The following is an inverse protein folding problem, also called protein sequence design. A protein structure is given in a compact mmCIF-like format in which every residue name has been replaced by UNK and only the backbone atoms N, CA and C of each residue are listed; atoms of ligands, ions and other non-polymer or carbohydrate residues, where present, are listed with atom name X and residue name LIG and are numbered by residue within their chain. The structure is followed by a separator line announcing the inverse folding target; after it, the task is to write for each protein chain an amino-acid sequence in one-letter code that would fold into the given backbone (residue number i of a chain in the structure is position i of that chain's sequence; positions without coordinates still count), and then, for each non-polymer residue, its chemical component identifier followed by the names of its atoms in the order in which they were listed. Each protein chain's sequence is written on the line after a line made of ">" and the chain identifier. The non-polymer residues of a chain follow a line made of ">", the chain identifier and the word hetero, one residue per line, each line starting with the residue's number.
data_IF_990197521195
#
_entry.id   IF_990197521195
#
_cell.length_a   1.000
_cell.length_b   1.000
_cell.length_c   1.000
_cell.angle_alpha   90.00
_cell.angle_beta   90.00
_cell.angle_gamma   90.00
#
_symmetry.space_group_name_H-M   'P 1'
#
loop_
_entity.id
_entity.type
_entity.pdbx_description
1 polymer ?
#
# COMPACT_ATOMS: atom_id res chain seq x y z
N UNK A 1 13.50 24.99 -4.66
CA UNK A 1 12.92 23.17 -4.46
C UNK A 1 11.37 23.20 -4.25
N UNK A 2 10.97 22.52 -5.17
CA UNK A 2 9.43 22.17 -6.01
C UNK A 2 8.75 21.79 -4.71
N UNK A 3 7.86 22.76 -4.80
CA UNK A 3 6.73 21.81 -3.68
C UNK A 3 5.79 20.56 -3.43
N UNK A 4 6.24 20.03 -4.89
CA UNK A 4 5.82 18.43 -4.87
C UNK A 4 7.01 17.39 -4.66
N UNK A 5 8.48 18.13 -5.03
CA UNK A 5 9.23 17.17 -4.46
C UNK A 5 9.49 17.23 -2.94
N UNK A 6 8.99 18.23 -2.24
CA UNK A 6 9.41 17.80 -0.92
C UNK A 6 8.20 17.33 0.29
N UNK A 7 6.78 17.37 -0.49
CA UNK A 7 5.93 16.64 -0.40
C UNK A 7 6.12 14.75 -0.67
N UNK A 8 6.83 14.45 -1.66
CA UNK A 8 7.29 13.35 -1.88
C UNK A 8 8.41 12.60 -1.17
N UNK A 9 9.48 13.58 -0.50
CA UNK A 9 10.32 13.15 0.47
C UNK A 9 9.75 12.70 1.82
N UNK A 10 8.95 14.31 1.97
CA UNK A 10 7.74 13.91 3.24
C UNK A 10 7.15 12.39 3.55
N UNK A 11 6.23 12.47 2.39
CA UNK A 11 5.37 11.29 2.49
C UNK A 11 6.45 9.80 2.26
N UNK A 12 7.74 10.06 1.68
CA UNK A 12 8.73 8.74 1.62
C UNK A 12 8.74 8.38 3.14
N UNK A 13 9.34 9.38 4.14
CA UNK A 13 9.71 9.59 5.30
C UNK A 13 8.67 8.89 6.36
N UNK A 14 7.54 9.22 5.84
CA UNK A 14 6.33 8.75 6.83
C UNK A 14 5.85 7.25 6.76
N UNK A 15 6.43 6.99 5.36
CA UNK A 15 5.83 5.33 4.51
C UNK A 15 7.20 4.78 5.29
N UNK A 16 8.42 4.97 5.62
CA UNK A 16 9.38 4.67 6.25
C UNK A 16 8.95 4.26 7.17
N UNK A 17 8.35 5.17 8.53
CA UNK A 17 8.10 5.02 9.62
C UNK A 17 7.00 3.80 10.26
N UNK A 18 6.09 3.70 8.76
CA UNK A 18 5.11 2.62 8.91
C UNK A 18 5.61 1.28 9.32
N UNK A 19 6.79 0.23 9.07
CA UNK A 19 7.13 -0.94 9.77
C UNK A 19 7.59 -0.67 10.79
N UNK A 20 8.26 0.44 11.47
CA UNK A 20 8.61 0.49 12.58
C UNK A 20 7.56 0.69 14.06
N UNK A 21 6.15 1.60 13.33
CA UNK A 21 5.45 1.22 14.65
C UNK A 21 4.63 0.36 14.40
N UNK A 22 4.19 -0.10 13.10
CA UNK A 22 3.71 -1.53 12.74
C UNK A 22 4.51 -2.97 13.73
N UNK A 23 5.73 -2.82 14.20
CA UNK A 23 6.59 -3.78 14.42
C UNK A 23 6.18 -3.66 16.26
N UNK A 24 5.92 -2.18 16.37
CA UNK A 24 6.04 -1.54 18.31
C UNK A 24 4.72 -2.07 18.40
N UNK A 25 3.82 -2.10 17.83
CA UNK A 25 2.32 -1.84 17.74
C UNK A 25 1.95 -3.83 17.94
N UNK A 26 2.25 -4.50 16.73
CA UNK A 26 2.33 -5.87 16.90
C UNK A 26 2.93 -6.47 18.24
N UNK A 27 4.23 -5.79 18.39
CA UNK A 27 5.10 -6.41 19.98
C UNK A 27 3.84 -6.05 21.07
N UNK A 28 3.10 -5.03 21.32
CA UNK A 28 2.42 -4.47 22.29
C UNK A 28 1.06 -5.33 22.36
N UNK A 29 0.80 -6.24 21.45
CA UNK A 29 -0.13 -7.29 21.24
C UNK A 29 -1.43 -6.55 20.56
N UNK A 30 -1.67 -5.84 19.54
CA UNK A 30 -2.40 -5.40 18.48
C UNK A 30 -2.31 -6.51 17.66
N UNK A 31 -3.38 -6.83 16.93
CA UNK A 31 -3.56 -7.76 15.65
C UNK A 31 -2.90 -7.11 14.24
N UNK A 32 -2.57 -7.77 13.52
CA UNK A 32 -1.80 -7.17 12.18
C UNK A 32 -3.06 -5.75 11.37
N UNK A 33 -4.44 -7.22 11.70
CA UNK A 33 -5.81 -6.54 11.01
C UNK A 33 -6.15 -5.51 11.83
N UNK A 34 -5.97 -5.53 13.19
CA UNK A 34 -6.49 -4.22 14.05
C UNK A 34 -5.44 -3.16 13.85
N UNK A 35 -4.59 -3.00 13.25
CA UNK A 35 -3.65 -1.63 13.01
C UNK A 35 -4.19 -1.46 11.81
N UNK A 36 -4.11 -2.58 10.59
CA UNK A 36 -4.65 -1.80 9.19
C UNK A 36 -6.04 -0.95 9.77
N UNK A 37 -6.98 -1.57 10.55
CA UNK A 37 -8.08 -1.14 10.57
C UNK A 37 -7.72 0.41 11.29
N UNK A 38 -7.49 0.34 12.66
CA UNK A 38 -6.96 2.05 12.99
C UNK A 38 -6.62 2.67 11.91
N UNK A 39 -5.55 2.73 11.39
CA UNK A 39 -4.80 3.31 10.33
C UNK A 39 -5.70 3.82 9.64
N UNK A 40 -6.30 2.80 8.54
CA UNK A 40 -7.05 3.58 7.43
C UNK A 40 -8.64 4.07 7.90
N UNK A 41 -8.61 3.98 9.11
CA UNK A 41 -10.33 4.59 9.61
C UNK A 41 -9.68 5.95 10.00
N UNK A 42 -8.31 6.12 10.85
CA UNK A 42 -7.66 7.66 10.71
C UNK A 42 -7.69 8.51 9.49
N UNK A 43 -6.87 7.42 8.18
CA UNK A 43 -6.92 8.27 7.31
C UNK A 43 -8.29 8.56 6.72
N UNK A 44 -9.22 7.64 6.80
CA UNK A 44 -10.57 8.33 5.81
C UNK A 44 -11.09 9.35 6.36
N UNK A 45 -11.23 9.70 7.94
CA UNK A 45 -11.70 10.63 8.50
C UNK A 45 -10.79 12.01 8.11
N UNK A 46 -9.05 11.60 8.25
CA UNK A 46 -8.53 12.76 7.80
C UNK A 46 -8.92 13.29 5.97
N UNK A 47 -9.11 12.15 5.28
CA UNK A 47 -9.69 12.84 4.00
C UNK A 47 -11.06 13.21 4.00
N UNK A 48 -11.73 12.92 4.35
CA UNK A 48 -12.76 12.86 4.79
C UNK A 48 -12.88 14.84 5.28
N UNK A 49 -12.24 15.23 6.67
CA UNK A 49 -11.91 16.31 6.85
C UNK A 49 -11.71 17.31 5.91
N UNK A 50 -10.55 17.35 5.03
CA UNK A 50 -10.37 17.70 3.77
C UNK A 50 -11.04 17.73 2.84
N UNK A 51 -12.11 17.34 3.00
CA UNK A 51 -13.33 17.51 2.02
C UNK A 51 -14.82 18.10 1.99
N UNK A 52 -14.68 18.78 3.45
CA UNK A 52 -15.41 19.26 4.22
C UNK A 52 -15.80 20.59 3.52
N UNK A 53 -14.81 21.35 2.44
CA UNK A 53 -15.28 22.46 1.71
C UNK A 53 -15.90 21.86 0.62
N UNK A 54 -15.91 21.24 0.03
CA UNK A 54 -16.43 20.24 -1.55
C UNK A 54 -16.68 18.81 -1.69
N UNK A 55 -18.00 18.30 -0.50
CA UNK A 55 -18.46 17.19 -0.40
C UNK A 55 -18.30 16.63 -1.22
N UNK A 56 -18.64 16.93 -2.39
CA UNK A 56 -19.46 16.44 -4.16
C UNK A 56 -18.18 15.94 -4.95
N UNK A 57 -16.53 15.99 -4.29
CA UNK A 57 -15.48 15.49 -4.69
C UNK A 57 -15.17 14.03 -3.93
N UNK A 58 -16.38 13.62 -3.00
CA UNK A 58 -16.07 12.34 -2.57
C UNK A 58 -17.14 11.37 -2.85
N UNK A 59 -18.14 11.67 -4.31
CA UNK A 59 -19.24 11.26 -4.84
C UNK A 59 -18.41 9.96 -5.51
N UNK A 60 -19.16 8.88 -5.47
CA UNK A 60 -18.75 7.18 -5.65
C UNK A 60 -19.95 6.92 -6.39
N UNK A 61 -19.31 6.47 -7.77
CA UNK A 61 -20.72 6.24 -9.05
C UNK A 61 -20.93 4.80 -8.60
N UNK A 62 -22.12 4.83 -8.59
CA UNK A 62 -22.51 2.91 -8.42
C UNK A 62 -21.68 2.01 -9.23
N UNK A 63 -21.30 2.23 -10.51
CA UNK A 63 -20.86 1.67 -11.69
C UNK A 63 -19.60 1.48 -10.95
N UNK A 64 -18.64 2.12 -10.37
CA UNK A 64 -17.55 1.95 -9.93
C UNK A 64 -17.19 1.49 -8.28
N UNK A 65 -18.47 1.11 -7.55
CA UNK A 65 -18.45 0.43 -6.03
C UNK A 65 -17.14 -0.48 -6.15
N UNK A 66 -17.58 -1.87 -7.24
CA UNK A 66 -16.78 -2.81 -7.54
C UNK A 66 -14.98 -2.81 -7.78
N UNK A 67 -15.23 -1.63 -8.47
CA UNK A 67 -13.60 -0.89 -8.83
C UNK A 67 -13.02 -0.65 -7.30
N UNK A 68 -13.88 0.11 -6.64
CA UNK A 68 -13.28 0.84 -5.39
C UNK A 68 -13.23 0.03 -4.38
N UNK A 69 -13.35 -0.98 -4.18
CA UNK A 69 -13.95 -2.25 -3.05
C UNK A 69 -13.01 -2.99 -3.65
N UNK A 70 -12.60 -3.32 -4.76
CA UNK A 70 -10.80 -3.97 -4.93
C UNK A 70 -10.06 -3.36 -4.77
N UNK A 71 -10.03 -1.92 -5.59
CA UNK A 71 -8.87 -1.63 -4.58
C UNK A 71 -8.55 -1.37 -3.23
N UNK A 72 -9.68 -1.29 -2.27
CA UNK A 72 -9.24 -1.04 -0.91
C UNK A 72 -9.21 -2.21 -0.35
N UNK A 73 -9.86 -3.32 -0.47
CA UNK A 73 -10.05 -4.39 -0.32
C UNK A 73 -8.71 -5.75 -0.65
N UNK A 74 -8.31 -6.20 -1.91
CA UNK A 74 -7.54 -6.68 -2.52
C UNK A 74 -6.22 -6.10 -2.59
N UNK A 75 -6.46 -4.49 -2.87
CA UNK A 75 -5.54 -3.73 -2.91
C UNK A 75 -4.20 -3.37 -1.44
N UNK A 76 -5.22 -2.54 -0.97
CA UNK A 76 -4.64 -1.74 0.44
C UNK A 76 -4.76 -3.20 1.89
N UNK A 77 -5.75 -3.85 1.76
CA UNK A 77 -6.20 -4.87 2.71
C UNK A 77 -4.91 -6.10 2.75
N UNK A 78 -5.31 -6.63 0.99
CA UNK A 78 -4.00 -7.67 1.07
C UNK A 78 -2.73 -7.48 1.00
N UNK A 79 -2.07 -5.94 0.52
CA UNK A 79 -0.78 -5.05 0.47
C UNK A 79 -0.34 -5.38 2.38
N UNK A 80 -1.40 -4.32 3.35
CA UNK A 80 -1.23 -4.48 4.48
C UNK A 80 -0.89 -5.94 5.15
N UNK A 81 -1.90 -6.91 5.08
CA UNK A 81 -2.17 -8.13 5.66
C UNK A 81 -0.37 -8.87 5.20
N UNK A 82 -0.03 -9.12 3.92
CA UNK A 82 1.18 -9.34 3.24
C UNK A 82 2.58 -8.76 4.09
N UNK A 83 2.25 -7.60 3.86
CA UNK A 83 3.51 -6.73 4.64
C UNK A 83 4.00 -6.52 5.63
N UNK A 84 2.41 -6.42 6.34
CA UNK A 84 3.11 -6.89 8.17
C UNK A 84 3.33 -8.01 8.71
N UNK A 85 2.98 -9.03 7.89
CA UNK A 85 3.07 -10.88 8.24
C UNK A 85 5.04 -10.92 7.60
N UNK A 86 4.92 -10.27 6.49
CA UNK A 86 6.47 -10.31 6.26
C UNK A 86 7.82 -9.79 7.08
N UNK A 87 7.05 -8.26 7.72
CA UNK A 87 7.90 -7.83 8.71
C UNK A 87 8.45 -8.57 10.12
N UNK A 88 7.00 -9.24 10.26
CA UNK A 88 7.13 -10.23 11.34
C UNK A 88 7.73 -11.40 11.44
N UNK A 89 7.66 -12.11 9.89
CA UNK A 89 8.41 -13.32 10.19
C UNK A 89 10.08 -13.27 9.51
N UNK A 90 10.61 -11.61 9.42
CA UNK A 90 11.93 -11.51 8.97
C UNK A 90 12.32 -10.11 9.07
N UNK A 91 13.40 -9.52 8.68
CA UNK A 91 13.47 -8.28 9.00
C UNK A 91 12.92 -7.09 8.84
N UNK A 92 12.96 -5.70 9.18
CA UNK A 92 11.75 -4.83 8.25
C UNK A 92 12.81 -4.46 6.99
N UNK A 93 14.00 -4.77 7.06
CA UNK A 93 14.58 -4.39 5.72
C UNK A 93 14.69 -5.35 4.88
N UNK A 94 14.38 -6.43 5.14
CA UNK A 94 14.16 -7.41 4.00
C UNK A 94 12.97 -7.27 3.55
N UNK A 95 11.97 -6.98 4.31
CA UNK A 95 10.42 -6.98 3.65
C UNK A 95 10.20 -5.72 2.85
N UNK A 96 11.22 -4.38 3.64
CA UNK A 96 10.97 -3.31 2.95
C UNK A 96 11.82 -3.53 1.26
N UNK A 97 12.65 -4.45 0.97
CA UNK A 97 13.49 -4.82 -0.06
C UNK A 97 12.53 -5.09 -1.20
N UNK A 98 11.84 -6.02 -0.79
CA UNK A 98 10.85 -7.09 -0.99
C UNK A 98 9.59 -6.19 -2.04
N UNK A 99 9.07 -5.29 -1.22
CA UNK A 99 8.31 -4.44 -1.09
C UNK A 99 8.49 -3.58 -2.29
N UNK A 100 10.12 -2.93 -2.17
CA UNK A 100 10.24 -2.09 -3.64
C UNK A 100 10.46 -2.89 -4.75
N UNK A 101 10.37 -4.21 -4.98
CA UNK A 101 10.14 -4.75 -5.87
C UNK A 101 8.87 -4.26 -7.05
N UNK A 102 7.89 -4.21 -6.20
CA UNK A 102 6.73 -3.33 -6.63
C UNK A 102 6.61 -2.51 -8.07
N UNK A 103 7.69 -1.27 -8.25
CA UNK A 103 8.05 -0.99 -9.47
C UNK A 103 8.07 -1.42 -10.67
N UNK A 104 8.90 -2.84 -10.82
CA UNK A 104 8.96 -3.99 -11.32
C UNK A 104 7.50 -4.30 -12.01
N UNK A 105 6.51 -4.47 -11.01
CA UNK A 105 4.91 -4.80 -11.48
C UNK A 105 4.46 -4.25 -11.91
N UNK A 106 4.42 -2.90 -11.14
CA UNK A 106 3.46 -2.00 -11.63
C UNK A 106 3.83 -1.47 -13.22
N UNK A 107 5.51 -1.81 -13.55
CA UNK A 107 5.56 -1.57 -15.14
C UNK A 107 4.99 -2.41 -15.65
N UNK A 108 5.23 -3.90 -15.22
CA UNK A 108 5.06 -5.31 -16.23
C UNK A 108 3.34 -4.77 -16.30
N UNK A 109 2.77 -4.73 -15.18
CA UNK A 109 0.99 -4.56 -15.40
C UNK A 109 0.58 -3.04 -16.03
N UNK A 110 1.27 -2.43 -16.40
CA UNK A 110 1.06 -1.21 -16.76
C UNK A 110 0.86 -1.23 -18.25
N UNK A 111 2.23 -1.99 -18.46
CA UNK A 111 2.39 -2.37 -20.24
C UNK A 111 1.54 -3.15 -20.54
N UNK A 112 1.11 -4.47 -19.60
CA UNK A 112 -0.32 -5.42 -20.17
C UNK A 112 -1.88 -4.28 -20.24
N UNK A 113 -1.92 -4.05 -18.91
CA UNK A 113 -3.35 -3.28 -19.28
C UNK A 113 -3.60 -2.21 -19.94
N UNK A 114 -2.32 -1.03 -20.11
CA UNK A 114 -2.45 0.33 -20.51
C UNK A 114 -1.69 0.42 -21.98
N UNK A 115 -0.88 -0.97 -22.26
CA UNK A 115 -0.05 -0.84 -23.54
C UNK A 115 0.68 0.38 -23.25
N UNK A 116 1.36 0.60 -22.21
CA UNK A 116 2.41 1.98 -22.06
C UNK A 116 3.56 1.14 -22.45
N UNK A 117 4.39 1.78 -23.47
CA UNK A 117 5.85 1.25 -23.36
C UNK A 117 6.73 1.78 -22.72
N UNK A 118 7.76 0.41 -22.72
CA UNK A 118 9.08 0.30 -21.14
C UNK A 118 9.76 1.24 -21.55
N UNK A 119 10.30 2.48 -20.98
CA UNK A 119 11.20 3.05 -21.45
C UNK A 119 12.26 2.59 -20.78
N UNK A 120 13.39 2.69 -21.08
CA UNK A 120 14.86 2.15 -20.74
C UNK A 120 15.48 2.93 -19.66
N UNK A 121 14.61 4.58 -19.43
CA UNK A 121 15.45 5.17 -18.12
C UNK A 121 14.27 4.73 -17.25
N UNK A 122 12.93 4.20 -17.31
CA UNK A 122 12.57 3.36 -16.21
C UNK A 122 13.13 2.25 -15.71
N UNK A 123 13.49 1.22 -16.57
CA UNK A 123 14.07 -0.21 -16.40
C UNK A 123 15.64 0.57 -15.58
N UNK A 124 16.37 1.41 -15.79
CA UNK A 124 17.41 1.75 -15.04
C UNK A 124 17.28 2.56 -13.99
N UNK A 125 16.07 2.95 -13.62
CA UNK A 125 15.54 4.15 -12.39
C UNK A 125 15.02 2.92 -11.53
N UNK A 126 14.45 1.61 -11.84
CA UNK A 126 14.36 0.69 -11.10
C UNK A 126 15.44 -0.08 -10.73
N UNK A 127 16.49 -0.49 -11.62
CA UNK A 127 17.42 -1.52 -11.18
C UNK A 127 18.27 -0.53 -10.18
N UNK A 128 18.45 0.87 -10.60
CA UNK A 128 18.92 2.10 -9.28
C UNK A 128 18.25 1.77 -7.94
N UNK A 129 17.17 1.73 -7.82
CA UNK A 129 16.30 1.49 -6.94
C UNK A 129 16.54 0.30 -6.25
N UNK A 130 16.28 -0.30 -7.04
CA UNK A 130 16.93 -2.11 -5.94
C UNK A 130 17.95 -1.95 -5.35
N UNK A 131 18.87 -1.54 -6.04
CA UNK A 131 20.40 -1.51 -5.81
C UNK A 131 20.53 -0.99 -4.44
N UNK A 132 19.71 0.44 -4.25
CA UNK A 132 19.89 1.85 -3.49
C UNK A 132 19.77 0.90 -2.66
N UNK A 133 18.30 0.06 -2.61
CA UNK A 133 17.38 -0.84 -1.64
C UNK A 133 18.37 -1.62 -0.83
N UNK A 134 18.89 -2.74 -1.75
CA UNK A 134 19.83 -3.70 -1.46
C UNK A 134 21.29 -2.69 -0.88
N UNK A 135 21.79 -1.90 -0.77
CA UNK A 135 22.58 -1.81 0.01
C UNK A 135 22.48 -0.85 0.94
N UNK A 136 21.57 -0.16 1.33
CA UNK A 136 20.95 0.21 2.90
C UNK A 136 20.41 -0.73 3.52
N UNK A 137 20.09 -1.50 2.95
CA UNK A 137 19.37 -2.91 4.05
C UNK A 137 20.38 -3.72 4.79
N UNK A 138 21.30 -4.01 4.15
CA UNK A 138 22.23 -5.07 4.47
C UNK A 138 22.06 -6.49 4.16
N UNK A 139 22.74 -7.64 3.90
CA UNK A 139 22.60 -9.27 3.51
C UNK A 139 22.62 -9.82 5.11
N UNK A 140 21.97 -9.13 6.36
CA UNK A 140 21.96 -9.71 7.55
C UNK A 140 20.42 -10.22 7.97
N UNK A 141 19.73 -10.94 7.25
CA UNK A 141 18.74 -11.32 8.62
C UNK A 141 18.35 -12.46 8.07
N UNK A 142 17.34 -13.26 8.81
CA UNK A 142 16.77 -14.54 8.73
C UNK A 142 15.30 -14.52 7.59
N UNK A 143 15.80 -15.20 6.77
CA UNK A 143 14.85 -15.12 5.12
C UNK A 143 13.76 -16.85 5.36
N UNK A 144 12.63 -16.61 6.15
CA UNK A 144 11.54 -17.30 5.69
C UNK A 144 10.88 -17.78 4.51
N UNK A 145 11.01 -18.93 4.07
CA UNK A 145 9.81 -19.08 3.08
C UNK A 145 8.43 -18.11 2.97
N UNK A 146 8.09 -18.28 4.14
CA UNK A 146 6.36 -18.04 4.10
C UNK A 146 6.87 -16.27 3.98
N UNK A 147 7.47 -15.69 4.93
CA UNK A 147 7.74 -14.36 4.58
C UNK A 147 8.55 -13.99 3.14
N UNK A 148 8.87 -14.71 2.43
CA UNK A 148 8.98 -14.28 1.40
C UNK A 148 8.27 -14.20 0.14
N UNK A 149 7.19 -15.38 0.31
CA UNK A 149 6.17 -15.38 0.04
C UNK A 149 4.91 -13.75 0.00
N UNK A 150 5.46 -13.85 1.68
CA UNK A 150 4.11 -12.65 2.36
C UNK A 150 5.08 -11.43 1.64
N UNK A 151 6.70 -10.91 0.92
CA UNK A 151 6.77 -10.05 0.68
C UNK A 151 6.70 -9.58 -0.76
N UNK A 152 7.16 -10.85 -1.71
CA UNK A 152 6.66 -10.97 -2.97
C UNK A 152 5.00 -10.23 -2.98
N UNK A 153 4.21 -10.89 -2.20
CA UNK A 153 2.52 -10.68 -2.21
C UNK A 153 2.29 -9.30 -1.65
N UNK A 154 2.92 -8.63 -1.22
CA UNK A 154 3.25 -7.06 -0.86
C UNK A 154 3.51 -6.12 -1.95
N UNK A 155 4.26 -6.63 -2.54
CA UNK A 155 4.53 -5.96 -3.64
C UNK A 155 3.72 -6.30 -4.63
N UNK A 156 3.07 -6.99 -5.15
CA UNK A 156 2.14 -7.43 -5.94
C UNK A 156 0.78 -6.74 -5.52
N UNK A 157 0.27 -6.60 -4.47
CA UNK A 157 -0.46 -6.34 -3.85
C UNK A 157 -0.28 -4.65 -4.03
N UNK A 158 0.52 -4.11 -3.88
CA UNK A 158 1.28 -2.60 -3.85
C UNK A 158 1.09 -2.18 -5.69
N UNK A 159 1.12 -2.84 -6.66
CA UNK A 159 1.38 -2.80 -7.93
C UNK A 159 -0.15 -2.43 -8.41
N UNK A 160 -1.11 -3.35 -7.51
CA UNK A 160 -2.46 -3.20 -8.03
C UNK A 160 -2.95 -2.18 -7.45
N UNK A 161 -2.74 -1.63 -6.18
CA UNK A 161 -3.27 -0.57 -6.18
C UNK A 161 -3.11 0.38 -7.16
N UNK A 162 -1.72 0.71 -7.38
CA UNK A 162 -1.39 1.73 -8.28
C UNK A 162 -1.88 2.45 -9.36
N UNK A 163 -2.43 0.52 -10.03
CA UNK A 163 -2.90 0.65 -11.63
C UNK A 163 -4.10 0.47 -11.52
N UNK A 164 -4.65 0.35 -10.32
CA UNK A 164 -6.27 0.42 -10.36
C UNK A 164 -6.75 2.01 -9.82
N UNK A 165 -5.77 2.88 -8.85
CA UNK A 165 -6.04 3.71 -8.80
C UNK A 165 -5.80 4.79 -9.94
N UNK A 166 -4.99 4.42 -10.73
CA UNK A 166 -4.35 5.24 -12.30
C UNK A 166 -6.00 4.84 -13.28
N UNK A 167 -6.41 4.00 -13.15
CA UNK A 167 -7.42 3.54 -14.11
C UNK A 167 -9.03 4.57 -13.28
N UNK A 168 -9.18 4.40 -12.11
CA UNK A 168 -10.37 5.16 -11.35
C UNK A 168 -9.92 6.41 -11.69
N UNK A 169 -8.84 7.06 -11.87
CA UNK A 169 -8.18 8.48 -12.34
C UNK A 169 -8.54 8.92 -13.62
N UNK A 170 -8.52 8.06 -14.43
CA UNK A 170 -8.79 8.05 -15.70
C UNK A 170 -10.27 7.61 -15.97
N UNK A 171 -11.35 7.37 -15.21
CA UNK A 171 -12.33 7.96 -14.78
C UNK A 171 -13.14 9.11 -14.60
N UNK A 172 -12.40 9.82 -14.20
CA UNK A 172 -12.36 11.29 -13.67
C UNK A 172 -12.43 11.48 -12.02
N UNK A 173 -12.01 10.55 -11.36
CA UNK A 173 -12.22 10.72 -9.63
C UNK A 173 -10.86 11.41 -9.21
N UNK A 174 -11.27 12.34 -8.68
CA UNK A 174 -10.25 13.00 -7.48
C UNK A 174 -9.15 12.32 -6.42
N UNK A 175 -8.07 11.98 -6.66
CA UNK A 175 -7.12 11.67 -5.57
C UNK A 175 -7.68 11.53 -4.68
N UNK A 176 -7.83 12.29 -4.01
CA UNK A 176 -9.12 13.01 -2.57
C UNK A 176 -9.98 11.58 -2.29
N UNK A 177 -10.90 11.51 -3.53
CA UNK A 177 -12.15 10.76 -3.53
C UNK A 177 -11.16 9.07 -3.81
N UNK A 178 -10.53 9.02 -4.44
CA UNK A 178 -9.95 7.45 -4.30
C UNK A 178 -9.27 7.14 -3.21
N UNK A 179 -8.24 8.26 -3.06
CA UNK A 179 -7.74 8.00 -1.26
C UNK A 179 -9.01 7.36 0.10
N UNK A 180 -9.89 8.67 -0.50
CA UNK A 180 -10.87 8.24 0.81
C UNK A 180 -11.92 6.90 0.98
N UNK A 181 -11.77 6.55 -0.66
CA UNK A 181 -12.67 5.43 -0.67
C UNK A 181 -11.77 3.95 -0.26
N UNK A 182 -10.65 3.76 -0.95
CA UNK A 182 -9.92 2.79 -0.40
C UNK A 182 -9.73 2.69 1.03
N UNK A 183 -9.52 3.59 1.80
CA UNK A 183 -9.15 3.83 3.49
C UNK A 183 -10.74 3.38 3.86
N UNK A 184 -11.69 3.31 3.38
CA UNK A 184 -12.79 3.11 3.73
C UNK A 184 -13.20 1.64 3.79
N UNK A 185 -12.57 1.32 2.38
CA UNK A 185 -12.72 -0.26 2.03
C UNK A 185 -12.07 -0.93 2.97
N UNK A 186 -10.70 -0.82 2.95
CA UNK A 186 -9.56 -1.38 3.99
C UNK A 186 -9.95 -1.62 5.51
N UNK A 187 -10.31 0.11 6.19
CA UNK A 187 -10.84 0.16 6.95
C UNK A 187 -11.77 -1.29 6.99
N UNK A 188 -12.57 -1.14 6.58
CA UNK A 188 -14.09 -2.46 6.77
C UNK A 188 -13.53 -3.41 6.54
N UNK A 189 -12.62 -3.67 5.52
CA UNK A 189 -11.78 -5.05 5.77
C UNK A 189 -11.40 -5.24 6.89
N UNK A 190 -10.14 -4.41 7.22
CA UNK A 190 -9.33 -4.63 8.37
C UNK A 190 -10.36 -5.20 10.00
N UNK A 191 -11.12 -4.21 10.16
CA UNK A 191 -12.36 -4.65 11.46
C UNK A 191 -12.89 -6.11 11.08
N UNK A 192 -13.17 -6.08 9.72
CA UNK A 192 -14.19 -7.45 9.69
C UNK A 192 -13.17 -8.45 10.00
N UNK A 193 -12.01 -8.68 9.46
CA UNK A 193 -11.08 -9.60 9.50
C UNK A 193 -10.58 -9.65 10.74
N UNK A 194 -10.49 -8.81 11.69
CA UNK A 194 -9.89 -8.72 13.02
C UNK A 194 -10.90 -9.53 14.24
N UNK A 195 -12.06 -8.96 14.19
CA UNK A 195 -13.21 -9.09 14.24
C UNK A 195 -13.57 -11.18 14.43
N UNK A 196 -13.09 -11.26 12.75
CA UNK A 196 -12.92 -13.00 12.76
C UNK A 196 -11.80 -13.54 13.22
N UNK A 197 -10.94 -12.98 13.28
CA UNK A 197 -9.70 -13.64 14.11
C UNK A 197 -9.78 -13.78 15.25
N UNK A 198 -10.15 -12.66 16.10
CA UNK A 198 -10.32 -12.61 17.29
C UNK A 198 -11.41 -13.81 17.88
N UNK A 199 -12.73 -13.99 17.36
CA UNK A 199 -13.45 -15.23 17.42
C UNK A 199 -13.17 -16.13 17.53
N UNK A 200 -11.69 -17.05 17.36
CA UNK A 200 -11.40 -18.32 16.92
C UNK A 200 -10.07 -18.46 17.80
N UNK A 201 -10.05 -17.13 18.77
CA UNK A 201 -8.60 -17.27 19.72
C UNK A 201 -9.10 -16.92 21.38
#
# INVERSE_FOLDING_TARGET
>A
MNRYAVAAVLSGAFFGLTGLFTRTLTGAGLSTMGILAIRCSVAALCFFCTALGDIRQLKMHKKDFWLLAAVGILGQGMFSFCYYNAINMMSISTACILMYLSPVFVTILAHVVFKDGISRRTVFAIILCIAGCACVSGFGGTVTVLGLICGLGSAIAFALINILTRALLGRGYTGKAVSFWICVFAAVFGIVMDLLLFREG
#
